data_IF_214533795012
#
_entry.id   IF_214533795012
#
_cell.length_a   1.000
_cell.length_b   1.000
_cell.length_c   1.000
_cell.angle_alpha   90.00
_cell.angle_beta   90.00
_cell.angle_gamma   90.00
#
_symmetry.space_group_name_H-M   'P 1'
#
loop_
_entity.id
_entity.type
_entity.pdbx_description
1 polymer ?
#
# COMPACT_ATOMS: atom_id res chain seq x y z
N UNK A 1 2.90 -14.34 13.08
CA UNK A 1 1.87 -14.21 14.15
C UNK A 1 1.60 -12.62 14.53
N UNK A 2 0.51 -12.68 14.64
CA UNK A 2 0.06 -10.85 14.85
C UNK A 2 0.34 -10.77 16.56
N UNK A 3 0.98 -9.79 16.79
CA UNK A 3 1.61 -8.67 17.84
C UNK A 3 0.14 -8.00 18.17
N UNK A 4 -0.61 -9.03 19.41
CA UNK A 4 -1.92 -7.77 19.58
C UNK A 4 -1.09 -6.85 20.71
N UNK A 5 -1.29 -5.95 20.33
CA UNK A 5 -0.61 -4.77 21.73
C UNK A 5 -1.58 -4.79 22.24
N UNK A 6 -1.79 -4.58 23.36
CA UNK A 6 -2.57 -3.78 24.90
C UNK A 6 -2.43 -3.00 24.95
N UNK A 7 -3.61 -1.67 24.91
CA UNK A 7 -4.05 -0.40 24.97
C UNK A 7 -3.26 0.14 25.71
N UNK A 8 -2.75 -0.43 26.93
CA UNK A 8 -1.88 0.10 28.01
C UNK A 8 -0.74 0.18 27.26
N UNK A 9 -0.25 -0.64 26.41
CA UNK A 9 1.40 -0.48 25.23
C UNK A 9 1.40 0.58 24.56
N UNK A 10 0.18 0.78 23.85
CA UNK A 10 0.21 1.65 22.59
C UNK A 10 0.31 3.08 23.71
N UNK A 11 -0.22 3.47 24.70
CA UNK A 11 0.28 4.55 25.30
C UNK A 11 1.54 4.67 26.07
N UNK A 12 1.85 3.74 26.46
CA UNK A 12 3.69 3.81 26.84
C UNK A 12 4.78 3.68 25.63
N UNK A 13 4.00 3.43 24.07
CA UNK A 13 4.31 3.58 22.99
C UNK A 13 4.94 5.56 23.10
N UNK A 14 3.60 5.85 23.71
CA UNK A 14 3.95 7.62 23.29
C UNK A 14 4.69 8.09 24.29
N UNK A 15 4.86 7.88 25.71
CA UNK A 15 5.55 8.37 26.79
C UNK A 15 6.90 7.89 26.45
N UNK A 16 7.58 6.43 25.90
CA UNK A 16 8.66 6.50 25.73
C UNK A 16 9.27 7.05 24.23
N UNK A 17 8.40 7.38 23.37
CA UNK A 17 8.77 8.19 21.79
C UNK A 17 9.09 10.09 22.71
N UNK A 18 8.31 10.21 23.31
CA UNK A 18 8.54 11.28 24.20
C UNK A 18 9.95 11.25 25.32
N UNK A 19 10.03 9.94 25.38
CA UNK A 19 11.46 10.20 26.42
C UNK A 19 12.75 10.21 25.64
N UNK A 20 12.95 9.35 24.68
CA UNK A 20 13.63 9.14 23.38
C UNK A 20 14.19 10.36 22.66
N UNK A 21 12.70 11.38 22.45
CA UNK A 21 13.08 12.46 21.08
C UNK A 21 13.73 13.70 22.03
N UNK A 22 12.95 13.63 22.89
CA UNK A 22 12.21 14.84 24.21
C UNK A 22 11.18 15.57 23.34
N UNK A 23 10.80 15.42 22.57
CA UNK A 23 9.72 16.13 22.13
C UNK A 23 8.23 16.18 22.71
N UNK A 24 7.58 17.23 23.48
CA UNK A 24 6.14 16.95 24.10
C UNK A 24 4.65 16.63 22.89
N UNK A 25 4.95 16.96 21.82
CA UNK A 25 3.72 16.33 20.56
C UNK A 25 4.41 15.62 19.63
N UNK A 26 3.56 15.07 19.03
CA UNK A 26 3.83 14.18 17.94
C UNK A 26 2.26 13.99 17.57
N UNK A 27 2.42 12.54 16.75
CA UNK A 27 1.25 11.91 16.05
C UNK A 27 1.66 10.06 16.69
N UNK A 28 0.37 9.76 16.72
CA UNK A 28 -0.09 8.31 17.12
C UNK A 28 -0.70 7.55 16.20
N UNK A 29 -0.15 7.09 15.53
CA UNK A 29 -0.26 6.48 13.85
C UNK A 29 -0.87 5.11 14.22
N UNK A 30 -2.52 4.70 13.47
CA UNK A 30 -2.91 3.08 13.89
C UNK A 30 -3.21 2.58 13.07
N UNK A 31 -2.34 1.55 12.50
CA UNK A 31 -2.92 1.04 11.38
C UNK A 31 -4.08 0.03 11.23
N UNK A 32 -4.71 -0.35 10.12
CA UNK A 32 -6.11 -1.41 9.99
C UNK A 32 -6.76 -1.06 11.49
N UNK A 33 -7.15 0.47 12.21
CA UNK A 33 -8.30 0.16 13.20
C UNK A 33 -9.40 -0.17 12.95
N UNK A 34 -10.40 -0.73 12.11
CA UNK A 34 -11.38 -1.41 11.59
C UNK A 34 -10.86 -2.81 11.71
N UNK A 35 -10.30 -3.68 11.89
CA UNK A 35 -9.73 -4.95 11.96
C UNK A 35 -9.48 -5.17 12.87
N UNK A 36 -9.90 -4.84 13.96
CA UNK A 36 -9.80 -5.14 15.34
C UNK A 36 -10.77 -6.05 16.04
N UNK A 37 -10.48 -7.22 16.82
CA UNK A 37 -11.82 -7.96 17.36
C UNK A 37 -12.78 -7.18 17.59
N UNK A 38 -14.04 -8.11 17.66
CA UNK A 38 -15.19 -7.20 18.13
C UNK A 38 -14.87 -6.77 19.28
N UNK A 39 -14.77 -7.53 20.45
CA UNK A 39 -14.63 -7.48 21.54
C UNK A 39 -13.92 -6.26 21.91
N UNK A 40 -12.81 -5.74 21.21
CA UNK A 40 -11.71 -4.43 21.46
C UNK A 40 -12.33 -3.25 20.62
N UNK A 41 -12.96 -3.33 19.57
CA UNK A 41 -13.68 -2.49 18.60
C UNK A 41 -14.27 -1.40 19.41
N UNK A 42 -15.37 -1.47 20.70
CA UNK A 42 -15.77 -0.46 21.62
C UNK A 42 -14.87 0.19 22.31
N UNK A 43 -13.90 -0.35 22.68
CA UNK A 43 -12.46 -0.14 23.50
C UNK A 43 -11.77 1.01 22.93
N UNK A 44 -11.20 0.69 21.42
CA UNK A 44 -10.80 1.30 20.52
C UNK A 44 -11.56 2.63 20.17
N UNK A 45 -12.96 2.53 19.97
CA UNK A 45 -13.46 3.65 19.50
C UNK A 45 -13.23 4.47 20.53
N UNK A 46 -13.74 4.40 21.76
CA UNK A 46 -13.89 5.25 22.93
C UNK A 46 -12.14 5.82 23.12
N UNK A 47 -11.22 4.83 23.08
CA UNK A 47 -9.70 5.47 22.27
C UNK A 47 -9.76 6.92 21.58
N UNK A 48 -9.98 6.56 20.26
CA UNK A 48 -10.40 7.51 19.54
C UNK A 48 -10.36 8.83 19.91
N UNK A 49 -11.91 8.83 20.44
CA UNK A 49 -12.65 9.61 20.86
C UNK A 49 -11.88 10.52 22.58
N UNK A 50 -11.95 9.57 23.48
CA UNK A 50 -10.98 10.57 24.46
C UNK A 50 -10.11 10.85 25.00
N UNK A 51 -8.98 9.53 24.13
CA UNK A 51 -7.29 9.59 24.41
C UNK A 51 -7.30 8.74 25.37
N UNK A 52 -8.08 8.26 26.31
CA UNK A 52 -7.58 7.33 27.30
C UNK A 52 -8.00 6.13 27.73
N UNK A 53 -6.93 5.55 28.13
CA UNK A 53 -7.53 4.13 28.40
C UNK A 53 -7.39 3.83 30.01
N UNK A 54 -8.43 3.25 30.61
CA UNK A 54 -8.39 2.98 32.07
C UNK A 54 -8.23 4.41 32.69
N UNK A 55 -7.38 4.64 33.22
CA UNK A 55 -6.29 5.24 33.83
C UNK A 55 -5.08 6.43 33.58
N UNK A 56 -4.93 5.63 32.31
CA UNK A 56 -3.76 6.30 31.16
C UNK A 56 -4.54 7.00 30.30
N UNK A 57 -3.90 8.22 29.84
CA UNK A 57 -4.36 9.17 28.43
C UNK A 57 -2.81 9.39 27.75
N UNK A 58 -3.24 9.72 26.11
CA UNK A 58 -2.54 10.21 25.52
C UNK A 58 -2.22 11.90 26.20
N UNK A 59 -0.84 12.10 26.39
CA UNK A 59 -0.42 13.32 26.65
C UNK A 59 -1.09 14.72 25.47
N UNK A 60 -1.46 15.73 26.25
CA UNK A 60 -1.70 17.10 25.20
C UNK A 60 -0.57 17.43 24.30
N UNK A 61 -0.71 17.73 23.19
CA UNK A 61 -0.13 18.24 22.40
C UNK A 61 -0.11 16.62 20.89
N UNK A 62 -0.67 15.63 21.57
CA UNK A 62 -0.57 14.48 20.33
C UNK A 62 -1.83 14.44 19.74
N UNK A 63 -2.12 13.79 18.20
CA UNK A 63 -2.74 13.75 17.61
C UNK A 63 -3.19 12.07 17.35
N UNK A 64 -4.19 11.82 17.09
CA UNK A 64 -4.30 10.51 16.92
C UNK A 64 -4.72 10.48 15.45
N UNK A 65 -3.81 9.91 14.86
CA UNK A 65 -4.36 9.33 13.62
C UNK A 65 -4.58 7.68 12.96
N UNK A 66 -5.34 7.46 12.90
CA UNK A 66 -6.28 5.97 12.21
C UNK A 66 -6.30 5.77 11.12
N UNK A 67 -5.79 4.84 9.96
CA UNK A 67 -5.87 4.25 8.84
C UNK A 67 -6.62 2.93 8.78
N UNK A 68 -7.39 2.94 7.55
CA UNK A 68 -8.36 1.76 7.86
C UNK A 68 -8.97 1.19 6.21
N UNK A 69 -9.00 0.25 5.89
CA UNK A 69 -9.41 -0.21 4.30
C UNK A 69 -11.09 -0.26 4.80
N UNK A 70 -11.51 -0.27 3.61
CA UNK A 70 -13.30 -0.07 3.53
C UNK A 70 -13.27 -1.46 3.35
N UNK A 71 -14.77 -2.10 3.93
CA UNK A 71 -15.29 -3.16 3.95
C UNK A 71 -14.98 -3.90 2.75
N UNK A 72 -15.37 -3.03 1.14
CA UNK A 72 -15.44 -3.85 -0.18
C UNK A 72 -14.05 -4.16 -0.60
N UNK A 73 -12.96 -4.10 -0.04
CA UNK A 73 -11.66 -4.41 0.38
C UNK A 73 -11.27 -5.93 1.16
N UNK A 74 -11.87 -5.64 2.64
CA UNK A 74 -11.79 -6.88 3.75
C UNK A 74 -13.32 -7.38 3.94
N UNK A 75 -13.37 -8.19 4.17
CA UNK A 75 -14.93 -8.94 4.38
C UNK A 75 -14.89 -8.85 6.02
N UNK A 76 -13.51 -8.62 6.29
CA UNK A 76 -13.34 -9.27 8.18
C UNK A 76 -13.45 -7.69 8.66
N UNK A 77 -13.61 -6.42 8.22
CA UNK A 77 -13.57 -4.90 8.15
C UNK A 77 -15.14 -4.93 8.59
N UNK A 78 -14.85 -3.62 9.82
CA UNK A 78 -16.14 -3.20 10.23
C UNK A 78 -16.37 -1.69 10.15
N UNK A 79 -17.66 -1.36 9.39
CA UNK A 79 -18.04 0.07 8.98
C UNK A 79 -18.05 0.77 10.97
N UNK A 80 -17.78 1.66 11.10
CA UNK A 80 -17.64 2.61 12.18
C UNK A 80 -19.33 3.10 12.28
N UNK A 81 -19.82 3.23 13.14
CA UNK A 81 -21.11 3.83 13.42
C UNK A 81 -21.03 5.69 12.96
N UNK A 82 -22.23 5.75 12.78
CA UNK A 82 -22.23 7.17 12.68
C UNK A 82 -22.05 8.12 14.01
N UNK A 83 -21.90 7.80 15.11
CA UNK A 83 -21.51 8.38 16.52
C UNK A 83 -19.72 8.67 16.35
N UNK A 84 -19.74 7.46 16.03
CA UNK A 84 -17.93 7.63 15.98
C UNK A 84 -17.42 8.23 14.62
N UNK A 85 -18.26 8.13 13.71
CA UNK A 85 -17.36 9.14 12.87
C UNK A 85 -18.08 10.31 12.60
N UNK A 86 -19.09 11.16 13.30
CA UNK A 86 -19.44 11.95 13.38
C UNK A 86 -18.08 12.89 14.54
N UNK A 87 -17.28 12.26 15.42
CA UNK A 87 -16.35 12.57 16.16
C UNK A 87 -14.59 12.58 15.55
N UNK A 88 -14.90 12.10 14.50
CA UNK A 88 -13.54 12.00 13.89
C UNK A 88 -13.79 13.05 12.63
N UNK A 89 -12.98 13.01 11.87
CA UNK A 89 -12.42 13.86 10.29
C UNK A 89 -12.29 12.71 9.68
N UNK A 90 -12.92 12.19 8.81
CA UNK A 90 -12.50 11.26 7.73
C UNK A 90 -12.19 11.39 6.35
N UNK A 91 -10.84 11.32 5.79
CA UNK A 91 -10.04 11.52 4.91
C UNK A 91 -10.61 10.26 3.55
N UNK A 92 -10.77 10.29 2.80
CA UNK A 92 -10.58 9.77 1.86
C UNK A 92 -10.06 9.48 1.28
N UNK A 93 -8.82 8.26 0.92
CA UNK A 93 -7.30 8.00 0.07
C UNK A 93 -8.01 7.50 -0.86
N UNK A 94 -7.80 8.51 -2.64
CA UNK A 94 -8.31 7.57 -3.65
C UNK A 94 -6.62 6.94 -4.41
N UNK A 95 -6.90 6.05 -5.02
CA UNK A 95 -5.75 5.96 -5.78
C UNK A 95 -5.26 7.00 -7.06
N UNK A 96 -4.29 7.67 -7.06
CA UNK A 96 -4.08 8.62 -7.88
C UNK A 96 -2.73 8.56 -8.72
N UNK A 97 -2.88 8.31 -10.12
CA UNK A 97 -1.71 7.41 -10.95
C UNK A 97 -0.32 8.64 -11.03
N UNK A 98 -1.39 9.94 -11.07
CA UNK A 98 -0.02 11.19 -11.50
C UNK A 98 0.41 12.02 -10.18
N UNK A 99 0.15 11.15 -8.85
CA UNK A 99 0.76 11.38 -7.94
C UNK A 99 1.27 10.19 -7.64
N UNK A 100 1.07 9.29 -7.65
CA UNK A 100 2.31 7.71 -7.58
C UNK A 100 2.71 7.79 -8.72
N UNK A 101 3.30 8.46 -10.02
CA UNK A 101 4.50 8.99 -11.03
C UNK A 101 5.29 9.49 -10.27
N UNK A 102 5.19 10.09 -9.85
CA UNK A 102 6.02 11.46 -9.04
C UNK A 102 6.99 10.57 -7.88
N UNK A 103 5.88 9.84 -6.97
CA UNK A 103 5.97 9.27 -6.33
C UNK A 103 7.60 7.32 -7.11
N UNK A 104 7.03 7.41 -7.97
CA UNK A 104 7.85 5.83 -8.41
C UNK A 104 8.98 6.33 -9.39
N UNK A 105 9.32 7.69 -10.27
CA UNK A 105 10.13 8.71 -10.19
C UNK A 105 11.22 8.41 -9.35
N UNK A 106 10.93 8.83 -8.31
CA UNK A 106 11.84 9.37 -6.75
C UNK A 106 12.76 7.76 -6.52
N UNK A 107 11.29 6.51 -6.91
CA UNK A 107 11.69 5.59 -5.85
C UNK A 107 12.17 4.50 -7.23
N UNK A 108 12.73 5.03 -8.12
CA UNK A 108 13.29 4.26 -9.17
C UNK A 108 12.64 3.17 -10.05
N UNK A 109 11.66 3.44 -9.98
CA UNK A 109 10.48 2.21 -10.12
C UNK A 109 10.93 1.99 -11.63
N UNK A 110 10.97 0.39 -12.60
CA UNK A 110 11.38 0.51 -13.36
C UNK A 110 10.33 0.63 -14.94
N UNK A 111 11.85 1.58 -15.41
CA UNK A 111 11.31 2.20 -17.09
C UNK A 111 9.87 1.71 -17.70
N UNK A 112 10.38 0.33 -17.93
CA UNK A 112 9.18 -0.66 -18.53
C UNK A 112 7.46 -0.58 -18.10
N UNK A 113 7.44 -0.53 -16.67
CA UNK A 113 6.31 -0.50 -15.98
C UNK A 113 5.70 1.31 -15.90
N UNK A 114 6.45 2.20 -15.78
CA UNK A 114 6.50 3.59 -15.90
C UNK A 114 5.76 3.49 -17.85
N UNK A 115 6.65 3.31 -18.60
CA UNK A 115 6.19 3.64 -20.07
C UNK A 115 4.61 3.16 -20.37
N UNK A 116 4.68 1.54 -19.98
CA UNK A 116 3.30 1.02 -19.78
C UNK A 116 2.06 1.61 -19.18
N UNK A 117 2.48 2.38 -17.85
CA UNK A 117 1.02 2.85 -17.34
C UNK A 117 1.05 4.55 -18.02
N UNK A 118 2.06 5.05 -18.46
CA UNK A 118 1.54 6.09 -19.47
C UNK A 118 0.62 5.94 -20.72
N UNK A 119 0.90 4.78 -21.32
CA UNK A 119 -0.05 4.32 -22.13
C UNK A 119 -1.47 3.80 -22.06
N UNK A 120 -0.94 3.43 -20.71
CA UNK A 120 -2.62 2.21 -19.99
C UNK A 120 -3.01 3.22 -18.46
N UNK A 121 -2.78 4.35 -18.49
CA UNK A 121 -2.75 4.78 -17.11
C UNK A 121 -4.05 4.12 -16.06
N UNK A 122 -5.65 3.70 -16.78
CA UNK A 122 -6.45 2.94 -16.48
C UNK A 122 -6.32 1.29 -15.85
N UNK A 123 -5.20 1.04 -16.42
CA UNK A 123 -4.64 -0.38 -15.76
C UNK A 123 -3.96 -0.01 -14.34
N UNK A 124 -3.31 1.12 -13.95
CA UNK A 124 -2.52 1.36 -12.67
C UNK A 124 -3.41 1.11 -11.31
N UNK A 125 -5.01 1.39 -10.96
CA UNK A 125 -5.56 0.60 -10.16
C UNK A 125 -6.75 -0.22 -10.23
N UNK A 126 -7.09 -0.92 -10.38
CA UNK A 126 -8.17 -2.02 -11.02
C UNK A 126 -8.44 -2.87 -9.99
N UNK A 127 -9.84 -2.81 -9.54
CA UNK A 127 -10.50 -3.63 -8.80
C UNK A 127 -11.71 -5.00 -9.20
N UNK A 128 -11.98 -5.89 -9.10
CA UNK A 128 -12.72 -6.53 -9.84
C UNK A 128 -13.12 -8.17 -9.01
N UNK A 129 -14.87 -8.06 -8.90
CA UNK A 129 -15.44 -9.24 -8.54
C UNK A 129 -15.50 -10.15 -9.73
N UNK A 130 -15.00 -11.41 -9.80
CA UNK A 130 -15.49 -12.70 -10.63
C UNK A 130 -15.62 -13.74 -9.84
N UNK A 131 -16.49 -14.62 -10.31
CA UNK A 131 -16.80 -15.63 -9.79
C UNK A 131 -15.74 -16.73 -9.12
N UNK A 132 -14.51 -16.74 -9.78
CA UNK A 132 -13.60 -17.17 -8.86
C UNK A 132 -12.64 -16.47 -7.46
N UNK A 133 -13.41 -14.74 -7.90
CA UNK A 133 -12.39 -14.31 -6.56
C UNK A 133 -12.51 -12.88 -6.71
N UNK A 134 -11.32 -12.45 -6.38
CA UNK A 134 -11.08 -10.47 -6.38
C UNK A 134 -9.57 -10.62 -7.54
N UNK A 135 -9.75 -10.21 -8.76
CA UNK A 135 -9.06 -9.57 -9.68
C UNK A 135 -8.79 -7.96 -9.02
N UNK A 136 -7.25 -8.06 -9.09
CA UNK A 136 -7.02 -6.86 -9.02
C UNK A 136 -5.04 -6.49 -9.16
N UNK A 137 -5.39 -5.19 -9.31
CA UNK A 137 -3.78 -4.66 -9.60
C UNK A 137 -3.92 -3.65 -8.71
N UNK A 138 -3.09 -2.83 -8.00
CA UNK A 138 -2.98 -2.09 -7.02
C UNK A 138 -1.17 -1.48 -7.34
N UNK A 139 -0.88 -0.09 -6.65
CA UNK A 139 0.15 0.65 -7.04
C UNK A 139 1.21 -0.49 -5.93
N UNK A 140 1.08 -1.16 -4.96
CA UNK A 140 2.23 -2.13 -4.28
C UNK A 140 2.62 -3.06 -5.07
N UNK A 141 1.82 -3.97 -5.76
CA UNK A 141 1.39 -4.77 -7.28
C UNK A 141 3.00 -4.10 -8.18
N UNK A 142 2.54 -3.08 -8.42
CA UNK A 142 3.29 -1.91 -9.49
C UNK A 142 4.94 -2.23 -8.74
N UNK A 143 4.88 -1.38 -7.75
CA UNK A 143 6.17 -1.48 -7.24
C UNK A 143 7.15 -2.51 -6.73
N UNK A 144 6.43 -4.02 -6.24
CA UNK A 144 7.12 -5.42 -6.15
C UNK A 144 7.32 -6.08 -7.33
N UNK A 145 6.29 -5.84 -8.67
CA UNK A 145 6.53 -6.24 -10.03
C UNK A 145 8.27 -5.36 -10.13
N UNK A 146 8.47 -4.27 -10.23
CA UNK A 146 9.49 -3.72 -10.38
C UNK A 146 10.16 -3.94 -10.08
N UNK A 147 10.62 -4.08 -8.67
CA UNK A 147 11.72 -4.47 -7.55
C UNK A 147 12.15 -6.02 -8.19
N UNK A 148 10.91 -7.02 -8.38
CA UNK A 148 11.44 -8.09 -9.34
C UNK A 148 11.90 -8.20 -11.05
N UNK A 149 11.46 -7.33 -11.25
CA UNK A 149 11.75 -7.14 -13.15
C UNK A 149 13.30 -6.61 -12.62
N UNK A 150 13.86 -5.77 -12.14
CA UNK A 150 15.26 -5.36 -11.90
C UNK A 150 16.54 -6.48 -11.44
N UNK A 151 15.71 -7.37 -10.49
CA UNK A 151 16.64 -8.49 -9.79
C UNK A 151 17.06 -9.99 -11.12
N UNK A 152 15.56 -10.05 -11.93
CA UNK A 152 15.88 -10.74 -13.18
C UNK A 152 16.68 -10.26 -13.93
N UNK A 153 16.68 -8.94 -14.26
CA UNK A 153 17.67 -8.40 -15.40
C UNK A 153 18.75 -8.57 -14.99
N UNK A 154 19.57 -8.45 -13.68
CA UNK A 154 20.54 -8.11 -12.83
C UNK A 154 21.11 -9.84 -13.12
N UNK A 155 20.05 -10.96 -13.17
CA UNK A 155 20.03 -12.10 -13.53
C UNK A 155 20.47 -12.75 -14.73
N UNK A 156 19.85 -11.79 -15.63
CA UNK A 156 19.87 -12.19 -17.00
C UNK A 156 18.72 -13.47 -17.07
N UNK A 157 18.10 -13.38 -16.10
CA UNK A 157 16.61 -14.21 -16.39
C UNK A 157 15.07 -13.61 -16.91
N UNK A 158 14.67 -14.09 -17.60
CA UNK A 158 13.43 -13.77 -18.42
C UNK A 158 12.19 -14.07 -17.40
N UNK A 159 11.58 -12.80 -17.71
CA UNK A 159 10.30 -11.98 -17.08
C UNK A 159 9.58 -12.25 -17.88
N UNK A 160 8.18 -13.73 -17.42
CA UNK A 160 7.22 -13.94 -17.70
C UNK A 160 5.71 -14.00 -17.77
N UNK A 161 4.79 -14.26 -18.31
CA UNK A 161 3.36 -13.92 -17.65
C UNK A 161 3.32 -14.39 -16.33
N UNK A 162 3.72 -16.07 -16.09
CA UNK A 162 3.23 -16.22 -14.91
C UNK A 162 3.74 -15.23 -13.86
N UNK A 163 5.20 -15.36 -14.07
CA UNK A 163 6.24 -14.46 -13.11
C UNK A 163 4.77 -13.57 -12.61
N UNK A 164 4.59 -12.35 -13.61
CA UNK A 164 4.01 -11.08 -13.72
C UNK A 164 2.83 -11.39 -13.14
N UNK A 165 1.72 -11.84 -12.73
CA UNK A 165 0.83 -12.99 -12.49
C UNK A 165 0.51 -12.96 -11.18
N UNK A 166 1.95 -13.02 -10.44
CA UNK A 166 2.04 -13.13 -8.82
C UNK A 166 2.09 -11.91 -8.63
N UNK A 167 2.22 -10.98 -9.16
CA UNK A 167 2.20 -9.44 -8.44
C UNK A 167 0.78 -8.54 -9.12
N UNK A 168 0.69 -8.78 -10.14
CA UNK A 168 -0.68 -8.31 -11.12
C UNK A 168 -1.65 -9.31 -10.93
N UNK A 169 -2.18 -9.32 -10.09
CA UNK A 169 -3.52 -10.32 -9.98
C UNK A 169 -4.88 -10.13 -10.89
N UNK A 170 -5.13 -9.45 -11.93
CA UNK A 170 -5.26 -8.81 -13.04
C UNK A 170 -4.96 -10.02 -14.16
N UNK A 171 -5.86 -10.82 -14.52
CA UNK A 171 -5.14 -12.26 -16.04
C UNK A 171 -5.16 -10.92 -17.12
N UNK A 172 -6.14 -9.69 -17.66
CA UNK A 172 -6.28 -9.38 -18.36
C UNK A 172 -4.70 -8.50 -18.56
N UNK A 173 -4.17 -7.70 -17.63
CA UNK A 173 -3.50 -6.66 -17.10
C UNK A 173 -2.27 -7.43 -17.20
N UNK A 174 -1.94 -8.85 -16.37
CA UNK A 174 -0.67 -9.10 -16.44
C UNK A 174 -0.40 -9.28 -17.81
N UNK A 175 -1.24 -10.22 -18.56
CA UNK A 175 -0.78 -10.90 -19.96
C UNK A 175 -0.78 -9.44 -21.07
N UNK A 176 -1.51 -8.50 -20.97
CA UNK A 176 -1.12 -7.03 -21.58
C UNK A 176 0.25 -6.43 -21.06
N UNK A 177 0.82 -6.41 -20.18
CA UNK A 177 2.70 -6.36 -19.18
C UNK A 177 3.44 -7.10 -19.98
N UNK A 178 3.30 -8.13 -19.84
CA UNK A 178 3.93 -9.19 -20.29
C UNK A 178 4.14 -8.79 -21.92
N UNK A 179 3.31 -9.17 -22.63
CA UNK A 179 3.28 -8.93 -23.94
C UNK A 179 4.37 -7.31 -24.34
N UNK A 180 3.58 -6.34 -23.76
CA UNK A 180 4.44 -5.24 -23.73
C UNK A 180 6.16 -4.73 -23.22
N UNK A 181 6.37 -5.60 -22.20
CA UNK A 181 7.97 -5.90 -22.15
C UNK A 181 8.34 -6.65 -22.56
N UNK A 182 7.80 -7.47 -23.78
CA UNK A 182 8.55 -8.26 -24.82
C UNK A 182 8.64 -7.45 -25.51
N UNK A 183 7.93 -6.55 -26.27
CA UNK A 183 8.25 -5.91 -26.79
C UNK A 183 9.15 -4.75 -26.80
N UNK A 184 9.09 -4.38 -25.50
CA UNK A 184 10.42 -3.25 -25.28
C UNK A 184 12.02 -4.45 -25.49
N UNK A 185 12.10 -5.24 -24.97
CA UNK A 185 13.19 -6.32 -25.09
C UNK A 185 13.68 -6.36 -26.54
N UNK A 186 12.98 -6.40 -27.72
CA UNK A 186 12.61 -6.81 -29.06
C UNK A 186 13.42 -5.03 -29.74
N UNK A 187 12.59 -4.47 -29.32
CA UNK A 187 12.64 -2.93 -29.54
C UNK A 187 13.89 -1.74 -29.21
N UNK A 188 14.82 -2.14 -28.09
CA UNK A 188 16.10 -1.91 -27.33
C UNK A 188 17.51 -2.26 -28.32
N UNK A 189 18.02 -1.08 -29.32
CA UNK A 189 19.11 -1.70 -29.56
C UNK A 189 19.89 -2.82 -28.81
N UNK A 190 20.47 -4.08 -29.26
CA UNK A 190 21.32 -4.66 -28.50
C UNK A 190 22.29 -3.93 -28.34
N UNK A 191 23.24 -3.95 -27.47
CA UNK A 191 24.63 -3.55 -27.14
C UNK A 191 25.84 -4.20 -28.12
N UNK A 192 25.33 -5.25 -29.11
CA UNK A 192 25.98 -5.82 -30.41
C UNK A 192 26.01 -5.28 -31.66
N UNK A 193 24.94 -4.11 -31.79
CA UNK A 193 24.68 -4.06 -32.73
C UNK A 193 25.90 -2.67 -33.00
N UNK A 194 26.57 -2.10 -32.01
CA UNK A 194 27.36 -1.32 -32.33
C UNK A 194 28.90 -1.63 -32.52
N UNK A 195 29.05 -2.95 -32.64
CA UNK A 195 30.46 -3.24 -32.83
C UNK A 195 30.67 -3.77 -34.79
N UNK A 196 29.72 -3.89 -34.99
CA UNK A 196 29.89 -4.09 -36.49
C UNK A 196 29.94 -3.00 -37.71
N UNK A 197 29.82 -1.56 -37.15
CA UNK A 197 30.42 -0.94 -38.22
C UNK A 197 32.05 -0.23 -37.58
N UNK A 198 33.03 -0.73 -38.38
CA UNK A 198 34.37 -0.47 -38.94
C UNK A 198 34.49 -1.45 -39.77
#
# INVERSE_FOLDING_TARGET
SVTEYTMSEIIDSVYAAMERTGKKNGILFIDEINCVSETLAPTMLQFLQCKTFGNQAIPEGWIIVAAGNPPEYNKSVRDFDMVTLDRVRRIMVEPDYPAWKEYARRQRIHSGILSYLELRPQNFYRVQTDVDGMLFVTARGWEDLSTLIQVYETLGQPVDEDLISEFIQHPEVAKDVAVYLDCLLYTSPSPRDGLLSR
#
